data_IF_840673290882
#
_entry.id   IF_840673290882
#
_cell.length_a   1.000
_cell.length_b   1.000
_cell.length_c   1.000
_cell.angle_alpha   90.00
_cell.angle_beta   90.00
_cell.angle_gamma   90.00
#
_symmetry.space_group_name_H-M   'P 1'
#
loop_
_entity.id
_entity.type
_entity.pdbx_description
1 polymer ?
#
# COMPACT_ATOMS: atom_id res chain seq x y z
N UNK A 1 16.28 3.22 20.39
CA UNK A 1 16.41 4.47 18.97
C UNK A 1 15.49 3.66 17.82
N UNK A 2 15.60 2.00 17.67
CA UNK A 2 15.13 1.51 16.76
C UNK A 2 14.06 0.76 16.71
N UNK A 3 12.96 2.03 16.70
CA UNK A 3 11.33 1.55 17.12
C UNK A 3 10.34 1.74 15.57
N UNK A 4 10.81 2.15 14.69
CA UNK A 4 10.31 3.02 13.56
C UNK A 4 11.24 2.88 12.10
N UNK A 5 10.63 2.97 11.20
CA UNK A 5 11.23 3.45 10.02
C UNK A 5 11.98 4.93 9.58
N UNK A 6 12.95 5.04 9.78
CA UNK A 6 13.20 6.44 9.43
C UNK A 6 13.45 6.80 7.86
N UNK A 7 12.10 8.07 7.29
CA UNK A 7 11.66 8.08 6.44
C UNK A 7 12.92 9.06 5.27
N UNK A 8 13.61 9.50 6.71
CA UNK A 8 14.36 10.44 5.75
C UNK A 8 16.04 9.76 5.35
N UNK A 9 16.35 8.50 6.15
CA UNK A 9 17.52 7.58 5.55
C UNK A 9 16.86 6.90 4.46
N UNK A 10 15.74 6.22 4.36
CA UNK A 10 15.00 5.71 3.16
C UNK A 10 15.51 6.12 1.63
N UNK A 11 14.53 7.35 2.23
CA UNK A 11 15.10 8.87 0.72
C UNK A 11 16.12 8.98 0.38
N UNK A 12 17.15 9.38 1.29
CA UNK A 12 18.61 9.15 1.34
C UNK A 12 19.17 8.36 0.01
N UNK A 13 18.78 6.56 0.66
CA UNK A 13 19.13 5.87 0.18
C UNK A 13 18.73 5.21 -1.44
N UNK A 14 17.34 6.12 -1.70
CA UNK A 14 17.17 5.68 -2.67
C UNK A 14 17.96 7.07 -3.93
N UNK A 15 17.91 8.13 -3.22
CA UNK A 15 18.72 9.26 -4.18
C UNK A 15 19.97 8.68 -4.37
N UNK A 16 20.88 7.96 -3.58
CA UNK A 16 22.07 7.54 -3.85
C UNK A 16 21.85 6.53 -4.62
N UNK A 17 20.55 5.20 -4.77
CA UNK A 17 20.49 4.21 -5.86
C UNK A 17 20.50 5.10 -7.04
N UNK A 18 19.64 6.39 -7.05
CA UNK A 18 19.86 6.49 -8.04
C UNK A 18 20.76 7.45 -8.74
N UNK A 19 21.40 8.02 -8.22
CA UNK A 19 22.21 9.05 -8.66
C UNK A 19 23.65 7.47 -9.53
N UNK A 20 23.85 6.91 -8.42
CA UNK A 20 24.46 5.67 -8.77
C UNK A 20 24.21 4.77 -10.35
N UNK A 21 22.80 4.68 -10.28
CA UNK A 21 22.40 4.09 -11.77
C UNK A 21 22.38 5.20 -13.05
N UNK A 22 22.01 6.20 -12.48
CA UNK A 22 22.73 6.98 -13.79
C UNK A 22 23.91 8.09 -13.93
N UNK A 23 25.11 7.41 -12.79
CA UNK A 23 26.60 7.53 -13.59
C UNK A 23 26.67 6.45 -14.61
N UNK A 24 25.87 5.21 -14.16
CA UNK A 24 26.61 4.01 -15.23
C UNK A 24 25.85 3.74 -16.08
N UNK A 25 24.43 4.08 -16.11
CA UNK A 25 23.38 3.42 -17.44
C UNK A 25 22.99 4.88 -17.19
N UNK A 26 22.96 6.05 -17.85
CA UNK A 26 22.53 7.54 -18.20
C UNK A 26 21.37 7.47 -18.91
N UNK A 27 21.98 6.34 -20.30
CA UNK A 27 20.77 6.62 -21.17
C UNK A 27 19.78 5.68 -21.58
N UNK A 28 19.62 4.39 -19.95
CA UNK A 28 18.97 3.33 -19.81
C UNK A 28 17.46 3.73 -19.02
N UNK A 29 15.99 3.14 -19.52
CA UNK A 29 15.58 3.17 -19.04
C UNK A 29 15.15 3.56 -17.30
N UNK A 30 16.17 2.40 -16.76
CA UNK A 30 16.56 2.15 -15.23
C UNK A 30 16.11 3.97 -14.18
N UNK A 31 16.77 4.50 -15.47
CA UNK A 31 17.03 5.95 -14.78
C UNK A 31 15.85 6.14 -14.34
N UNK A 32 15.03 6.58 -15.24
CA UNK A 32 13.77 6.96 -15.46
C UNK A 32 12.81 6.31 -14.07
N UNK A 33 13.05 5.31 -14.35
CA UNK A 33 12.44 4.00 -12.45
C UNK A 33 12.98 4.84 -11.48
N UNK A 34 14.50 4.98 -11.36
CA UNK A 34 14.79 5.45 -10.17
C UNK A 34 14.32 6.79 -9.88
N UNK A 35 14.23 7.29 -10.75
CA UNK A 35 13.61 8.57 -10.64
C UNK A 35 12.52 8.69 -10.17
N UNK A 36 11.42 7.69 -10.60
CA UNK A 36 10.21 7.57 -10.34
C UNK A 36 10.39 6.96 -8.92
N UNK A 37 10.71 6.01 -8.83
CA UNK A 37 11.47 5.97 -7.12
C UNK A 37 11.49 7.04 -5.78
N UNK A 38 12.11 7.82 -6.60
CA UNK A 38 12.85 8.84 -5.64
C UNK A 38 11.77 9.85 -5.33
N UNK A 39 10.77 9.91 -6.48
CA UNK A 39 9.81 11.07 -6.16
C UNK A 39 8.76 10.04 -5.17
N UNK A 40 8.43 9.19 -5.51
CA UNK A 40 7.21 8.36 -5.02
C UNK A 40 7.63 8.49 -3.08
N UNK A 41 9.17 8.17 -3.07
CA UNK A 41 9.57 7.80 -2.01
C UNK A 41 9.44 9.13 -1.23
N UNK A 42 10.10 10.69 -1.86
CA UNK A 42 9.94 11.60 -1.40
C UNK A 42 8.73 11.92 -0.52
N UNK A 43 7.52 11.70 -1.68
CA UNK A 43 5.98 12.18 -1.47
C UNK A 43 5.63 11.17 -0.44
N UNK A 44 6.02 9.66 -0.07
CA UNK A 44 5.51 9.22 0.95
C UNK A 44 5.39 9.57 2.46
N UNK A 45 5.89 10.52 2.74
CA UNK A 45 6.19 10.94 4.24
C UNK A 45 5.02 11.58 4.22
N UNK A 46 4.97 12.94 3.27
CA UNK A 46 3.47 13.98 3.56
C UNK A 46 2.19 12.87 3.29
N UNK A 47 2.45 11.83 2.08
CA UNK A 47 1.00 11.11 2.51
C UNK A 47 0.87 9.94 3.54
N UNK A 48 1.90 9.52 3.86
CA UNK A 48 1.54 8.65 5.07
C UNK A 48 1.17 9.62 6.42
N UNK A 49 1.47 10.56 6.41
CA UNK A 49 0.92 11.27 7.47
C UNK A 49 -0.11 12.15 7.23
N UNK A 50 -0.72 12.56 5.70
CA UNK A 50 -1.95 12.45 5.54
C UNK A 50 -2.74 11.24 5.74
N UNK A 51 -2.77 10.25 5.49
CA UNK A 51 -3.18 8.97 5.58
C UNK A 51 -3.50 8.87 7.20
N UNK A 52 -2.21 8.53 8.24
CA UNK A 52 -2.73 8.49 9.06
C UNK A 52 -3.49 9.71 9.78
N UNK A 53 -3.27 11.04 9.61
CA UNK A 53 -4.50 12.18 10.31
C UNK A 53 -5.69 11.93 10.50
N UNK A 54 -6.14 12.11 11.47
CA UNK A 54 -7.50 12.18 12.28
C UNK A 54 -8.59 13.02 11.18
N UNK A 55 -9.79 12.21 10.85
CA UNK A 55 -10.67 13.37 10.11
C UNK A 55 -11.55 14.06 11.13
N UNK A 56 -11.08 14.64 11.73
CA UNK A 56 -11.71 15.91 13.01
C UNK A 56 -13.30 16.47 12.65
N UNK A 57 -13.17 16.65 11.05
CA UNK A 57 -14.57 17.09 10.97
C UNK A 57 -15.82 15.26 10.47
N UNK A 58 -15.21 14.99 10.09
CA UNK A 58 -15.91 13.73 10.41
C UNK A 58 -16.73 13.12 11.77
N UNK A 59 -15.58 12.87 12.69
CA UNK A 59 -15.51 12.79 14.31
C UNK A 59 -16.69 13.89 14.66
N UNK A 60 -16.56 15.06 14.44
CA UNK A 60 -17.46 16.46 15.03
C UNK A 60 -18.61 15.81 13.87
N UNK A 61 -18.99 15.27 13.17
CA UNK A 61 -20.37 15.44 12.74
C UNK A 61 -20.87 13.86 13.11
N UNK A 62 -20.06 12.51 13.24
CA UNK A 62 -20.59 11.66 13.56
C UNK A 62 -21.07 11.69 15.50
N UNK A 63 -20.17 12.77 16.08
CA UNK A 63 -20.11 12.72 17.18
C UNK A 63 -21.66 13.87 17.20
N UNK A 64 -22.47 15.07 16.91
CA UNK A 64 -23.02 15.85 16.40
C UNK A 64 -24.47 14.10 16.31
N UNK A 65 -24.27 13.74 15.07
CA UNK A 65 -25.27 12.83 14.51
C UNK A 65 -25.29 11.72 15.97
N UNK A 66 -24.97 11.23 16.79
CA UNK A 66 -24.72 10.27 17.68
C UNK A 66 -25.67 11.11 19.01
N UNK A 67 -25.15 12.29 19.45
CA UNK A 67 -25.56 13.06 20.26
C UNK A 67 -27.16 13.69 20.14
N UNK A 68 -27.58 13.89 18.92
CA UNK A 68 -29.01 14.18 18.55
C UNK A 68 -29.72 13.25 18.39
N UNK A 69 -29.41 11.59 17.95
CA UNK A 69 -30.02 10.47 18.06
C UNK A 69 -30.57 10.22 19.49
N UNK A 70 -29.46 10.38 20.78
CA UNK A 70 -29.25 9.85 21.94
C UNK A 70 -30.33 11.10 22.68
N UNK A 71 -30.55 12.08 22.06
CA UNK A 71 -31.45 13.29 22.34
C UNK A 71 -32.72 12.85 22.05
N UNK A 72 -32.93 12.52 21.09
CA UNK A 72 -34.44 12.29 20.85
C UNK A 72 -34.85 11.22 21.57
N UNK A 73 -34.23 9.77 21.61
CA UNK A 73 -34.61 8.61 22.53
C UNK A 73 -34.71 9.02 23.77
N UNK A 74 -33.92 10.38 24.06
CA UNK A 74 -34.04 10.56 26.28
C UNK A 74 -35.58 11.65 26.11
N UNK A 75 -35.72 12.16 25.30
CA UNK A 75 -37.10 13.29 24.90
C UNK A 75 -38.09 12.04 24.99
N UNK A 76 -38.22 10.93 23.74
CA UNK A 76 -39.36 10.48 23.57
C UNK A 76 -39.75 9.40 24.80
N UNK A 77 -38.72 8.88 25.58
CA UNK A 77 -38.43 8.34 27.41
C UNK A 77 -39.01 9.18 28.27
N UNK A 78 -38.75 10.43 28.31
CA UNK A 78 -39.27 11.71 28.95
C UNK A 78 -40.93 11.87 28.65
N UNK A 79 -41.26 11.95 27.51
CA UNK A 79 -42.69 12.01 27.19
C UNK A 79 -43.69 10.80 27.14
N UNK A 80 -42.83 9.48 27.37
CA UNK A 80 -44.08 8.47 27.80
C UNK A 80 -44.51 8.59 28.69
N UNK A 81 -46.29 8.73 28.43
CA UNK A 81 -46.77 8.49 29.23
C UNK A 81 -47.45 6.63 29.68
N UNK A 82 -47.09 6.54 30.60
CA UNK A 82 -47.11 4.85 30.66
C UNK A 82 -48.28 4.10 31.08
N UNK A 83 -49.66 5.32 31.43
CA UNK A 83 -50.25 4.96 31.92
C UNK A 83 -51.46 4.51 30.52
N UNK A 84 -50.97 5.01 29.57
CA UNK A 84 -51.59 4.40 28.11
C UNK A 84 -51.07 3.00 27.32
N UNK A 85 -49.91 2.27 27.98
CA UNK A 85 -49.69 1.35 27.25
C UNK A 85 -49.72 -0.35 27.85
N UNK A 86 -50.96 -0.23 28.24
CA UNK A 86 -51.41 -1.30 29.22
C UNK A 86 -52.54 -1.90 28.84
N UNK A 87 -53.51 -0.59 27.93
CA UNK A 87 -55.19 -1.23 27.00
C UNK A 87 -55.14 -2.50 26.54
N UNK A 88 -53.87 -2.95 25.98
CA UNK A 88 -53.55 -4.17 24.87
C UNK A 88 -52.79 -5.07 24.66
N UNK A 89 -52.78 -6.15 24.83
CA UNK A 89 -51.58 -6.84 24.93
C UNK A 89 -50.85 -7.12 23.86
N UNK A 90 -51.48 -6.74 22.11
CA UNK A 90 -51.03 -6.45 20.94
C UNK A 90 -50.46 -4.81 20.97
N UNK A 91 -51.04 -4.17 21.51
CA UNK A 91 -49.89 -3.05 21.28
C UNK A 91 -48.31 -3.02 22.25
N UNK A 92 -48.68 -3.85 23.30
CA UNK A 92 -46.97 -4.05 23.80
C UNK A 92 -46.68 -4.69 23.38
N UNK A 93 -46.76 -5.84 22.21
CA UNK A 93 -45.57 -6.59 21.60
C UNK A 93 -45.57 -5.96 20.41
N UNK A 94 -46.38 -5.08 20.29
CA UNK A 94 -46.08 -3.70 18.52
C UNK A 94 -45.14 -2.82 18.98
N UNK A 95 -45.46 -2.35 20.46
CA UNK A 95 -44.84 -1.49 20.80
C UNK A 95 -42.85 -2.01 21.31
N UNK A 96 -42.45 -3.07 21.49
CA UNK A 96 -41.85 -4.07 22.05
C UNK A 96 -40.93 -4.12 20.42
N UNK A 97 -41.82 -4.56 19.53
CA UNK A 97 -41.08 -4.73 18.42
C UNK A 97 -40.65 -3.49 17.36
N UNK A 98 -41.46 -2.29 17.42
CA UNK A 98 -40.62 -1.01 16.85
C UNK A 98 -39.71 -0.76 17.81
N UNK A 99 -39.48 -0.57 19.39
CA UNK A 99 -38.19 -0.31 19.54
C UNK A 99 -37.34 -1.50 19.65
N UNK A 100 -37.17 -2.50 19.08
CA UNK A 100 -36.10 -3.74 18.90
C UNK A 100 -35.34 -3.10 17.63
N UNK A 101 -36.37 -3.05 16.60
CA UNK A 101 -36.18 -2.45 15.33
C UNK A 101 -35.46 -1.63 15.24
N UNK A 102 -36.13 -0.22 15.65
CA UNK A 102 -34.85 1.04 15.68
C UNK A 102 -33.76 1.08 16.55
N UNK A 103 -33.53 0.03 17.68
CA UNK A 103 -31.93 0.17 18.20
C UNK A 103 -31.02 -0.91 17.45
N UNK A 104 -31.89 -1.77 16.74
CA UNK A 104 -31.06 -2.09 15.73
C UNK A 104 -30.64 -1.60 14.83
N UNK A 105 -31.29 -0.99 13.68
CA UNK A 105 -31.23 0.18 13.02
C UNK A 105 -30.07 1.34 13.38
N UNK A 106 -30.05 1.96 14.83
CA UNK A 106 -29.54 3.05 15.41
C UNK A 106 -27.70 2.15 15.28
N UNK A 107 -27.96 1.09 16.33
CA UNK A 107 -26.72 0.54 16.34
C UNK A 107 -25.83 -0.01 14.84
N UNK A 108 -26.44 -0.48 14.13
CA UNK A 108 -26.11 -0.27 12.67
C UNK A 108 -25.76 0.82 12.03
N UNK A 109 -26.16 1.67 12.09
CA UNK A 109 -25.65 2.67 11.64
C UNK A 109 -24.90 3.61 12.96
N UNK A 110 -24.30 3.60 13.84
CA UNK A 110 -23.38 4.18 14.64
C UNK A 110 -22.04 3.22 14.17
N UNK A 111 -22.34 1.62 14.19
CA UNK A 111 -20.97 0.91 13.93
C UNK A 111 -20.77 1.15 12.39
N UNK A 112 -21.26 1.88 11.80
CA UNK A 112 -21.52 1.91 9.98
C UNK A 112 -20.17 3.53 9.72
N UNK A 113 -21.10 4.31 11.14
CA UNK A 113 -20.25 5.98 11.18
C UNK A 113 -18.51 5.65 11.43
N UNK A 114 -18.92 4.75 12.91
CA UNK A 114 -17.39 4.77 13.84
C UNK A 114 -16.73 4.08 12.65
N UNK A 115 -16.80 2.82 11.69
CA UNK A 115 -15.80 2.73 10.82
C UNK A 115 -15.82 3.34 9.86
N UNK A 116 -16.45 4.43 9.36
CA UNK A 116 -16.35 5.18 8.03
C UNK A 116 -14.35 5.84 7.94
N UNK A 117 -14.52 6.19 8.80
CA UNK A 117 -12.66 6.90 8.95
C UNK A 117 -11.83 6.00 8.59
N UNK A 118 -12.11 5.00 9.13
CA UNK A 118 -10.94 3.75 8.73
C UNK A 118 -10.58 3.25 7.59
N UNK A 119 -12.18 3.18 6.66
CA UNK A 119 -12.22 2.99 5.31
C UNK A 119 -11.90 3.55 4.42
N UNK A 120 -11.88 5.06 4.86
CA UNK A 120 -11.31 6.59 4.27
C UNK A 120 -9.61 6.04 3.96
N UNK A 121 -9.36 5.81 4.94
CA UNK A 121 -8.07 5.83 5.41
C UNK A 121 -7.10 4.79 4.43
N UNK A 122 -8.00 3.84 4.84
CA UNK A 122 -7.75 2.35 3.84
C UNK A 122 -7.92 2.50 2.61
N UNK A 123 -8.88 2.88 2.02
CA UNK A 123 -8.72 3.34 0.54
C UNK A 123 -7.54 4.59 0.11
N UNK A 124 -7.10 5.40 0.72
CA UNK A 124 -6.37 6.09 0.46
C UNK A 124 -4.50 5.18 0.73
N UNK A 125 -4.72 4.29 1.58
CA UNK A 125 -3.35 3.86 1.69
C UNK A 125 -2.83 2.36 0.67
N UNK A 126 -4.21 1.71 0.28
CA UNK A 126 -4.47 1.12 -1.18
C UNK A 126 -4.14 1.92 -2.26
N UNK A 127 -4.76 2.89 -2.24
CA UNK A 127 -3.87 3.41 -3.41
C UNK A 127 -2.82 4.05 -3.53
N UNK A 128 -1.72 4.16 -2.77
CA UNK A 128 -0.63 4.43 -2.59
C UNK A 128 0.36 2.83 -2.72
N UNK A 129 -0.20 1.94 -2.38
CA UNK A 129 0.44 0.52 -2.16
C UNK A 129 0.24 0.34 -3.85
N UNK A 130 -0.82 0.33 -4.49
CA UNK A 130 -1.27 -0.05 -5.85
C UNK A 130 0.00 0.59 -7.22
N UNK A 131 0.16 1.81 -6.81
CA UNK A 131 1.38 2.89 -7.19
C UNK A 131 2.94 1.73 -6.43
N UNK A 132 3.16 1.57 -5.79
CA UNK A 132 4.54 0.96 -5.58
C UNK A 132 4.13 -0.67 -6.09
N UNK A 133 3.16 -1.31 -6.39
CA UNK A 133 3.01 -2.48 -6.80
C UNK A 133 3.18 -2.14 -8.80
N UNK A 134 2.66 -1.28 -8.89
CA UNK A 134 2.71 -0.77 -10.41
C UNK A 134 4.12 -0.87 -11.10
N UNK A 135 5.15 0.04 -10.18
CA UNK A 135 6.53 0.59 -10.35
C UNK A 135 7.25 -1.12 -10.21
N UNK A 136 7.07 -2.19 -9.20
CA UNK A 136 7.88 -2.90 -8.79
C UNK A 136 7.46 -4.26 -10.36
N UNK A 137 6.51 -4.09 -10.78
CA UNK A 137 6.20 -4.48 -12.20
C UNK A 137 7.07 -4.25 -13.48
N UNK A 138 6.95 -2.70 -13.52
CA UNK A 138 7.88 -1.93 -14.20
C UNK A 138 9.35 -2.09 -14.24
N UNK A 139 9.58 -2.46 -12.76
CA UNK A 139 11.03 -2.65 -12.68
C UNK A 139 11.28 -4.50 -13.17
N UNK A 140 10.35 -5.19 -13.17
CA UNK A 140 9.89 -6.67 -13.40
C UNK A 140 10.54 -6.74 -15.24
N UNK A 141 9.48 -5.82 -15.73
CA UNK A 141 9.78 -5.41 -17.15
C UNK A 141 10.96 -5.15 -18.09
N UNK A 142 11.48 -3.89 -17.15
CA UNK A 142 13.01 -3.74 -17.58
C UNK A 142 13.98 -5.26 -17.68
N UNK A 143 13.21 -5.75 -16.79
CA UNK A 143 14.63 -7.12 -16.57
C UNK A 143 13.81 -8.18 -17.83
N UNK A 144 13.22 -8.02 -18.65
CA UNK A 144 12.66 -9.29 -19.56
C UNK A 144 13.89 -9.38 -20.93
N UNK A 145 14.49 -8.62 -20.95
CA UNK A 145 15.53 -8.32 -21.95
C UNK A 145 17.05 -8.80 -21.35
N UNK A 146 17.16 -9.39 -20.12
CA UNK A 146 18.33 -9.15 -19.38
C UNK A 146 18.37 -10.72 -18.94
N UNK A 147 18.84 -11.53 -19.71
CA UNK A 147 18.02 -13.27 -19.96
C UNK A 147 19.61 -13.77 -20.16
N UNK A 148 20.13 -14.43 -19.14
CA UNK A 148 21.75 -15.19 -18.96
C UNK A 148 21.69 -15.95 -19.96
N UNK A 149 20.71 -16.77 -20.71
CA UNK A 149 21.00 -17.88 -22.13
C UNK A 149 21.31 -17.50 -22.91
N UNK A 150 21.31 -16.24 -23.56
CA UNK A 150 21.77 -15.42 -24.56
C UNK A 150 23.28 -14.95 -24.48
N UNK A 151 23.59 -14.94 -23.27
CA UNK A 151 24.86 -14.88 -23.08
C UNK A 151 26.09 -16.37 -22.86
N UNK A 152 25.07 -17.17 -22.41
CA UNK A 152 25.44 -18.66 -22.27
C UNK A 152 25.68 -19.87 -23.36
N UNK A 153 24.35 -19.51 -24.39
CA UNK A 153 24.32 -20.38 -25.75
C UNK A 153 24.15 -20.01 -27.08
N UNK A 154 24.29 -18.67 -26.60
CA UNK A 154 24.74 -18.04 -27.92
C UNK A 154 24.02 -18.24 -29.56
N UNK A 155 22.64 -18.63 -29.16
CA UNK A 155 21.81 -19.20 -30.17
C UNK A 155 21.27 -17.92 -31.50
N UNK A 156 20.94 -18.29 -32.00
CA UNK A 156 20.43 -17.46 -33.59
C UNK A 156 19.91 -16.47 -33.13
N UNK A 157 20.17 -14.77 -33.47
CA UNK A 157 19.42 -14.09 -32.99
C UNK A 157 18.15 -13.86 -34.33
N UNK A 158 17.06 -13.29 -34.17
CA UNK A 158 16.03 -13.11 -35.25
C UNK A 158 16.08 -12.10 -35.48
N UNK A 159 15.43 -10.75 -36.17
CA UNK A 159 15.66 -9.46 -36.68
C UNK A 159 14.67 -8.69 -35.59
N UNK A 160 13.83 -9.35 -34.75
CA UNK A 160 13.47 -8.67 -33.70
C UNK A 160 14.07 -8.83 -32.24
N UNK A 161 14.98 -10.06 -32.07
CA UNK A 161 16.19 -10.19 -30.88
C UNK A 161 16.10 -9.13 -30.01
N UNK A 162 16.34 -8.58 -29.12
CA UNK A 162 16.93 -7.64 -28.07
C UNK A 162 18.16 -7.69 -28.49
N UNK A 163 18.90 -6.15 -28.56
CA UNK A 163 20.09 -5.67 -28.77
C UNK A 163 21.38 -6.16 -27.89
N UNK A 164 22.37 -7.27 -27.92
CA UNK A 164 23.02 -7.18 -27.04
C UNK A 164 24.52 -6.29 -27.01
N UNK A 165 23.90 -5.44 -26.38
CA UNK A 165 25.23 -3.97 -25.67
C UNK A 165 25.33 -3.62 -24.63
N UNK A 166 25.10 -4.77 -23.74
CA UNK A 166 25.71 -4.44 -22.40
C UNK A 166 26.88 -5.83 -21.69
N UNK A 167 28.15 -5.34 -21.28
CA UNK A 167 28.96 -6.16 -20.83
C UNK A 167 28.25 -7.27 -19.93
N UNK A 168 28.90 -8.46 -19.23
CA UNK A 168 28.67 -9.11 -18.20
C UNK A 168 28.25 -8.54 -17.17
N UNK A 169 29.50 -7.98 -17.10
CA UNK A 169 29.31 -6.87 -15.81
C UNK A 169 28.34 -5.95 -15.41
N UNK A 170 28.31 -5.51 -16.45
CA UNK A 170 27.17 -3.98 -16.84
C UNK A 170 25.42 -4.92 -16.16
N UNK A 171 25.50 -5.96 -17.26
CA UNK A 171 24.16 -6.67 -16.98
C UNK A 171 23.82 -7.07 -15.19
N UNK A 172 25.34 -7.53 -15.17
CA UNK A 172 25.13 -8.29 -13.11
C UNK A 172 24.46 -6.76 -12.15
N UNK A 173 25.46 -5.51 -12.80
CA UNK A 173 25.07 -4.34 -12.32
C UNK A 173 23.38 -3.82 -12.17
N UNK A 174 23.13 -3.83 -13.41
CA UNK A 174 22.09 -3.56 -13.76
C UNK A 174 20.73 -4.45 -13.28
N UNK A 175 21.14 -5.63 -12.75
CA UNK A 175 20.01 -6.73 -12.23
C UNK A 175 20.21 -5.88 -10.85
N UNK A 176 21.44 -6.07 -10.20
CA UNK A 176 21.73 -5.64 -8.90
C UNK A 176 20.96 -3.98 -8.24
N UNK A 177 20.96 -3.19 -8.99
CA UNK A 177 20.42 -1.89 -9.02
C UNK A 177 18.74 -2.26 -8.94
N UNK A 178 17.83 -3.06 -9.89
CA UNK A 178 16.78 -3.60 -9.66
C UNK A 178 16.60 -4.07 -8.44
N UNK A 179 17.06 -5.40 -8.10
CA UNK A 179 16.82 -5.38 -6.40
C UNK A 179 16.97 -4.68 -5.64
N UNK A 180 18.10 -3.85 -5.78
CA UNK A 180 18.08 -2.51 -4.39
C UNK A 180 16.53 -2.26 -4.92
N UNK A 181 16.22 -1.28 -5.62
CA UNK A 181 14.93 -0.63 -6.23
C UNK A 181 13.73 -1.39 -5.45
N UNK A 182 13.79 -2.76 -5.67
CA UNK A 182 12.72 -4.03 -4.78
C UNK A 182 12.61 -3.45 -3.64
N UNK A 183 13.62 -3.65 -3.01
CA UNK A 183 13.73 -4.14 -1.46
C UNK A 183 13.12 -2.28 -1.21
N UNK A 184 13.83 -1.36 -1.97
CA UNK A 184 13.52 0.16 -1.49
C UNK A 184 11.56 0.01 -1.31
N UNK A 185 11.26 -0.54 -2.56
CA UNK A 185 9.62 -0.37 -2.65
C UNK A 185 9.06 -1.10 -1.42
N UNK A 186 9.94 -2.05 -1.24
CA UNK A 186 9.20 -2.74 0.32
C UNK A 186 9.06 -1.31 1.71
N UNK A 187 10.35 -0.92 1.34
CA UNK A 187 10.69 0.28 2.86
C UNK A 187 9.43 0.79 2.21
N UNK A 188 9.43 1.65 1.27
CA UNK A 188 8.34 2.82 1.24
C UNK A 188 6.97 2.04 1.55
N UNK A 189 6.63 0.78 1.27
CA UNK A 189 5.06 0.25 1.69
C UNK A 189 4.87 0.40 3.27
N UNK A 190 5.52 -0.07 3.93
CA UNK A 190 6.20 -0.14 5.34
C UNK A 190 5.32 0.98 5.82
N UNK A 191 6.06 2.44 4.91
CA UNK A 191 6.13 3.83 6.20
C UNK A 191 4.49 4.23 5.84
N UNK A 192 3.73 3.90 4.51
CA UNK A 192 2.43 3.95 4.53
C UNK A 192 1.66 3.32 5.90
N UNK A 193 1.92 2.17 6.15
CA UNK A 193 1.09 1.46 7.67
C UNK A 193 1.83 1.89 8.55
N UNK A 194 3.19 2.33 8.68
CA UNK A 194 4.05 2.43 9.56
C UNK A 194 2.71 3.38 11.07
N UNK A 195 2.27 4.22 10.77
CA UNK A 195 1.33 5.03 11.81
C UNK A 195 -0.13 5.06 11.73
N UNK A 196 -0.59 3.89 11.07
CA UNK A 196 -2.07 3.79 11.45
C UNK A 196 -2.15 2.31 11.54
N UNK A 197 -3.33 1.56 12.30
CA UNK A 197 -3.10 0.24 12.77
C UNK A 197 -4.65 -0.20 11.50
N UNK A 198 -4.45 -1.11 10.71
CA UNK A 198 -5.71 -1.42 9.50
C UNK A 198 -4.94 -2.87 9.28
N UNK A 199 -5.46 -3.76 9.65
CA UNK A 199 -5.38 -5.50 9.21
C UNK A 199 -5.02 -5.38 7.43
N UNK A 200 -5.91 -5.05 6.63
CA UNK A 200 -5.66 -4.73 5.55
C UNK A 200 -4.93 -3.86 4.91
N UNK A 201 -4.78 -2.82 5.21
CA UNK A 201 -3.36 -2.05 4.74
C UNK A 201 -2.25 -2.92 4.97
N UNK A 202 -1.87 -3.50 6.24
CA UNK A 202 -1.03 -4.34 6.83
C UNK A 202 -0.72 -5.15 5.79
N UNK A 203 -1.66 -6.33 5.54
CA UNK A 203 -1.68 -7.40 4.23
C UNK A 203 -1.34 -6.90 3.20
N UNK A 204 -1.88 -5.60 2.61
CA UNK A 204 -1.51 -5.30 0.89
C UNK A 204 0.12 -4.50 1.28
N UNK A 205 0.33 -4.49 2.52
CA UNK A 205 1.76 -4.09 2.67
C UNK A 205 2.75 -5.76 2.50
N UNK A 206 2.74 -6.66 3.04
CA UNK A 206 2.90 -7.85 3.14
C UNK A 206 3.19 -8.56 1.53
N UNK A 207 1.92 -8.44 1.07
CA UNK A 207 1.83 -8.41 -0.70
C UNK A 207 3.08 -8.12 -1.09
N UNK A 208 3.14 -6.88 -0.93
CA UNK A 208 4.60 -6.00 -1.42
C UNK A 208 5.89 -6.54 -1.45
N UNK A 209 5.90 -6.73 -0.32
CA UNK A 209 7.17 -7.14 0.10
C UNK A 209 7.13 -8.98 -0.04
N UNK A 210 6.06 -9.63 -0.16
CA UNK A 210 6.46 -10.65 -0.91
C UNK A 210 6.90 -10.55 -2.62
N UNK A 211 6.08 -9.63 -3.30
CA UNK A 211 6.54 -9.77 -4.88
C UNK A 211 7.42 -9.23 -4.97
N UNK A 212 7.86 -8.21 -4.38
CA UNK A 212 9.39 -8.20 -4.49
C UNK A 212 10.49 -8.72 -4.02
N UNK A 213 10.28 -9.47 -3.10
CA UNK A 213 11.07 -10.60 -2.36
C UNK A 213 11.38 -11.71 -4.04
N UNK A 214 10.25 -12.08 -4.09
CA UNK A 214 9.89 -12.97 -4.97
C UNK A 214 10.93 -12.47 -6.28
N UNK A 215 10.38 -11.62 -7.18
CA UNK A 215 11.28 -10.94 -7.58
C UNK A 215 12.45 -10.66 -7.73
N UNK A 216 13.13 -9.98 -6.28
CA UNK A 216 14.42 -9.95 -6.11
C UNK A 216 15.50 -11.75 -6.16
N UNK A 217 14.71 -12.73 -5.73
CA UNK A 217 15.21 -14.06 -5.98
C UNK A 217 15.09 -14.22 -7.14
N UNK A 218 14.38 -14.22 -8.28
CA UNK A 218 14.15 -14.07 -9.79
C UNK A 218 15.77 -13.31 -10.31
N UNK A 219 15.98 -12.08 -9.52
CA UNK A 219 17.00 -11.66 -10.22
C UNK A 219 18.23 -11.92 -10.27
N UNK A 220 18.61 -12.62 -8.47
CA UNK A 220 19.55 -13.16 -8.46
C UNK A 220 20.04 -14.46 -9.01
N UNK A 221 18.81 -15.30 -8.81
CA UNK A 221 19.43 -16.38 -10.10
C UNK A 221 19.82 -16.49 -11.27
N UNK A 222 19.51 -15.28 -12.33
CA UNK A 222 19.99 -14.32 -13.63
C UNK A 222 21.61 -13.78 -13.27
N UNK A 223 21.70 -13.57 -12.12
CA UNK A 223 22.77 -12.94 -11.71
C UNK A 223 24.11 -14.20 -11.27
N UNK A 224 23.48 -15.27 -10.58
CA UNK A 224 24.61 -16.71 -10.58
C UNK A 224 24.74 -17.31 -12.24
N UNK A 225 23.97 -17.14 -12.80
CA UNK A 225 23.61 -17.62 -14.37
C UNK A 225 24.76 -17.26 -14.73
N UNK A 226 25.10 -15.51 -15.06
CA UNK A 226 26.03 -14.59 -15.04
C UNK A 226 27.38 -14.87 -14.64
N UNK A 227 27.77 -15.00 -13.58
CA UNK A 227 28.81 -15.43 -13.11
C UNK A 227 29.22 -16.15 -13.29
N UNK A 228 28.51 -17.87 -13.03
CA UNK A 228 29.21 -18.72 -13.98
C UNK A 228 29.89 -18.75 -15.02
N UNK A 229 29.29 -17.65 -16.03
CA UNK A 229 29.99 -17.70 -17.30
C UNK A 229 30.91 -16.94 -17.85
N UNK A 230 30.75 -15.77 -16.19
CA UNK A 230 32.07 -15.16 -16.56
C UNK A 230 33.40 -15.83 -16.25
N UNK A 231 33.69 -16.76 -15.81
CA UNK A 231 34.86 -16.93 -15.08
C UNK A 231 35.53 -18.11 -15.99
N UNK A 232 34.97 -18.57 -17.39
CA UNK A 232 35.82 -19.49 -18.25
C UNK A 232 36.06 -17.97 -18.88
#
# INVERSE_FOLDING_TARGET
MYRSLNADHIIQTIGQLRDRIQERFPDAGLTKVAEELQRIGTEAVTRAEWIARPLLPLRIAIGFLVALLASIILLALANLKISKMWESFADFVQAVDAGINDIVFVGIAIFFLVTLEGRIKRKRALGAIHELRALAHIIDMHQLTKDPEIILTGGPATKSSPKRTMTTFEMSRYLDYCSEMLSLIGKVAALYAQRFNDPVALSAVDEIEDLTTGLSRKIWQKIMLINQSGGK
#
